data_IF_252012369321
#
_entry.id   IF_252012369321
#
_cell.length_a   1.000
_cell.length_b   1.000
_cell.length_c   1.000
_cell.angle_alpha   90.00
_cell.angle_beta   90.00
_cell.angle_gamma   90.00
#
_symmetry.space_group_name_H-M   'P 1'
#
loop_
_entity.id
_entity.type
_entity.pdbx_description
1 polymer ?
#
# COMPACT_ATOMS: atom_id res chain seq x y z
N UNK A 1 15.95 3.99 -3.97
CA UNK A 1 15.49 4.09 -2.41
C UNK A 1 14.59 2.20 -2.50
N UNK A 2 14.45 1.73 -1.51
CA UNK A 2 13.39 0.39 -1.51
C UNK A 2 11.90 1.03 -1.69
N UNK A 3 11.05 0.28 -2.44
CA UNK A 3 9.60 0.26 -2.66
C UNK A 3 9.10 -1.09 -2.28
N UNK A 4 8.06 -0.69 -1.41
CA UNK A 4 7.22 -1.54 -0.81
C UNK A 4 5.73 -1.43 -1.49
N UNK A 5 4.93 -2.13 -2.48
CA UNK A 5 3.76 -2.67 -3.19
C UNK A 5 2.71 -3.30 -2.54
N UNK A 6 2.03 -2.70 -2.15
CA UNK A 6 0.88 -3.12 -1.24
C UNK A 6 -0.51 -3.35 -2.35
N UNK A 7 -1.19 -4.03 -2.42
CA UNK A 7 -2.15 -4.31 -3.67
C UNK A 7 -2.94 -5.38 -2.62
N UNK A 8 -3.68 -5.61 -3.72
CA UNK A 8 -4.67 -7.03 -3.17
C UNK A 8 -4.76 -8.24 -5.42
N UNK A 9 -5.22 -9.31 -4.30
CA UNK A 9 -5.19 -10.58 -5.47
C UNK A 9 -5.19 -10.02 -6.82
N UNK A 10 -6.67 -9.49 -6.82
CA UNK A 10 -7.38 -8.61 -8.11
C UNK A 10 -6.34 -8.14 -9.16
N UNK A 11 -6.15 -6.93 -8.49
CA UNK A 11 -5.26 -6.11 -9.11
C UNK A 11 -3.99 -6.04 -9.43
N UNK A 12 -3.43 -6.86 -8.52
CA UNK A 12 -1.82 -7.69 -8.30
C UNK A 12 -2.00 -8.36 -9.76
N UNK A 13 -3.01 -9.42 -10.27
CA UNK A 13 -2.74 -10.10 -11.41
C UNK A 13 -3.50 -9.25 -12.60
N UNK A 14 -4.32 -8.16 -12.57
CA UNK A 14 -4.56 -7.75 -14.19
C UNK A 14 -2.99 -6.82 -14.40
N UNK A 15 -2.79 -5.70 -13.27
CA UNK A 15 -1.96 -4.94 -13.40
C UNK A 15 -0.70 -4.58 -12.79
N UNK A 16 -0.20 -5.05 -11.96
CA UNK A 16 1.29 -5.46 -11.61
C UNK A 16 2.40 -5.27 -12.20
N UNK A 17 2.22 -5.99 -13.45
CA UNK A 17 3.26 -6.43 -14.51
C UNK A 17 3.24 -4.95 -15.29
N UNK A 18 2.24 -4.25 -15.47
CA UNK A 18 2.55 -2.73 -16.14
C UNK A 18 2.66 -1.99 -15.34
N UNK A 19 2.60 -2.22 -13.82
CA UNK A 19 3.05 -1.37 -12.71
C UNK A 19 4.95 -1.18 -12.65
N UNK A 20 5.03 -2.20 -13.00
CA UNK A 20 6.39 -2.65 -12.47
C UNK A 20 7.46 -2.21 -13.39
N UNK A 21 6.80 -2.16 -14.66
CA UNK A 21 7.61 -1.92 -16.07
C UNK A 21 7.86 -0.80 -16.41
N UNK A 22 7.18 0.36 -15.11
CA UNK A 22 7.47 1.37 -14.96
C UNK A 22 8.02 2.23 -13.82
N UNK A 23 8.27 1.20 -12.91
CA UNK A 23 8.82 1.73 -11.91
C UNK A 23 10.56 0.83 -11.76
N UNK A 24 11.21 2.36 -11.74
CA UNK A 24 12.76 1.67 -10.98
C UNK A 24 13.04 2.04 -9.86
N UNK A 25 13.61 0.76 -9.21
CA UNK A 25 14.36 1.11 -7.61
C UNK A 25 15.13 0.13 -7.36
N UNK A 26 16.15 0.53 -5.85
CA UNK A 26 16.97 -0.70 -6.07
C UNK A 26 16.37 -1.59 -5.51
N UNK A 27 15.34 -2.13 -4.59
CA UNK A 27 14.70 -2.98 -4.45
C UNK A 27 12.94 -3.18 -4.53
N UNK A 28 12.64 -3.88 -4.64
CA UNK A 28 10.88 -4.09 -5.26
C UNK A 28 10.21 -4.94 -4.35
N UNK A 29 9.60 -4.67 -3.04
CA UNK A 29 8.73 -5.84 -2.46
C UNK A 29 7.36 -5.46 -2.82
N UNK A 30 6.48 -6.67 -2.63
CA UNK A 30 4.88 -6.68 -2.62
C UNK A 30 4.17 -7.37 -1.91
N UNK A 31 3.07 -6.92 -1.83
CA UNK A 31 2.40 -7.47 -0.63
C UNK A 31 1.10 -7.57 -0.97
N UNK A 32 0.52 -8.69 -0.87
CA UNK A 32 -1.33 -8.31 -1.15
C UNK A 32 -1.87 -9.33 -0.30
N UNK A 33 -2.89 -7.87 0.12
CA UNK A 33 -3.77 -8.40 0.99
C UNK A 33 -5.50 -8.79 0.54
N UNK A 34 -6.02 -9.64 0.96
CA UNK A 34 -7.28 -10.18 0.81
C UNK A 34 -8.22 -9.30 0.30
N UNK A 35 -8.95 -9.53 -0.47
CA UNK A 35 -9.74 -8.65 -0.91
C UNK A 35 -11.25 -8.33 0.03
N UNK A 36 -11.40 -7.10 -0.08
CA UNK A 36 -13.11 -6.59 0.89
C UNK A 36 -12.85 -6.06 2.69
N UNK A 37 -13.71 -5.10 2.41
CA UNK A 37 -13.54 -4.35 3.98
C UNK A 37 -13.39 -4.80 5.20
N UNK A 38 -13.91 -6.34 5.49
CA UNK A 38 -13.57 -7.46 6.65
C UNK A 38 -12.25 -7.33 6.80
N UNK A 39 -11.10 -6.89 5.82
CA UNK A 39 -10.00 -7.18 5.85
C UNK A 39 -9.07 -5.79 6.74
N UNK A 40 -9.98 -4.80 6.61
CA UNK A 40 -9.42 -3.09 7.21
C UNK A 40 -9.34 -3.28 8.20
N UNK A 41 -8.79 -3.90 8.97
CA UNK A 41 -8.30 -4.27 10.69
C UNK A 41 -6.77 -4.66 11.29
N UNK A 42 -7.17 -4.17 12.50
CA UNK A 42 -5.73 -3.92 13.16
C UNK A 42 -4.84 -5.23 12.73
N UNK A 43 -5.33 -6.82 12.80
CA UNK A 43 -4.69 -7.45 12.56
C UNK A 43 -4.06 -7.52 11.44
N UNK A 44 -4.80 -7.08 10.02
CA UNK A 44 -4.29 -7.45 8.65
C UNK A 44 -3.20 -6.10 8.70
N UNK A 45 -3.68 -5.01 9.66
CA UNK A 45 -2.19 -3.98 9.91
C UNK A 45 -1.02 -4.79 10.10
N UNK A 46 -1.00 -4.99 11.42
CA UNK A 46 0.46 -6.17 11.96
C UNK A 46 1.16 -6.79 10.82
N UNK A 47 0.00 -7.79 10.41
CA UNK A 47 0.98 -8.19 9.19
C UNK A 47 1.37 -8.04 8.03
N UNK A 48 0.87 -6.93 7.83
CA UNK A 48 1.39 -5.58 6.61
C UNK A 48 2.89 -5.35 7.28
N UNK A 49 2.87 -4.46 8.24
CA UNK A 49 4.29 -3.72 9.14
C UNK A 49 4.61 -4.94 9.65
N UNK A 50 4.70 -5.98 9.43
CA UNK A 50 5.67 -7.43 9.94
C UNK A 50 6.22 -7.36 8.20
N UNK A 51 5.88 -7.49 7.33
CA UNK A 51 6.04 -7.72 5.84
C UNK A 51 7.12 -6.80 5.49
N UNK A 52 6.45 -5.18 5.98
CA UNK A 52 7.80 -4.22 5.79
C UNK A 52 8.73 -4.31 6.63
N UNK A 53 8.76 -4.50 7.54
CA UNK A 53 9.89 -5.11 8.71
C UNK A 53 10.78 -6.27 8.11
N UNK A 54 10.54 -7.07 7.35
CA UNK A 54 10.86 -8.39 7.10
C UNK A 54 11.85 -8.37 5.88
N UNK A 55 11.07 -6.93 5.29
CA UNK A 55 11.99 -6.03 4.05
C UNK A 55 12.97 -5.19 4.12
N UNK A 56 13.05 -5.16 5.40
CA UNK A 56 14.29 -4.14 5.89
C UNK A 56 14.06 -2.65 5.36
N UNK A 57 12.42 -2.36 5.23
CA UNK A 57 12.49 -1.01 5.06
C UNK A 57 12.91 0.12 6.13
N UNK A 58 13.28 1.23 5.46
CA UNK A 58 14.16 2.36 6.41
C UNK A 58 13.47 3.44 6.20
N UNK A 59 13.66 4.48 6.58
CA UNK A 59 13.19 6.28 6.49
C UNK A 59 13.13 6.92 4.95
N UNK A 60 13.67 5.74 3.94
CA UNK A 60 13.91 6.58 2.75
C UNK A 60 12.90 6.01 1.74
N UNK A 61 12.29 4.92 2.51
CA UNK A 61 11.55 3.81 1.82
C UNK A 61 10.32 4.38 1.31
N UNK A 62 9.69 4.07 -0.02
CA UNK A 62 8.68 3.98 -0.34
C UNK A 62 7.42 3.59 -0.09
N UNK A 63 6.35 3.48 0.28
CA UNK A 63 4.92 2.71 -0.07
C UNK A 63 3.97 3.49 -1.18
N UNK A 64 3.71 2.17 -1.72
CA UNK A 64 3.21 2.49 -2.98
C UNK A 64 1.71 1.36 -2.66
N UNK A 65 0.58 2.39 -2.40
CA UNK A 65 -0.87 1.60 -2.04
C UNK A 65 -0.76 1.56 -3.66
N UNK A 66 -1.67 0.48 -4.29
CA UNK A 66 -2.12 0.50 -5.45
C UNK A 66 -3.21 -0.67 -5.62
N UNK A 67 -4.46 -0.06 -5.18
CA UNK A 67 -5.65 -0.56 -5.44
C UNK A 67 -6.78 0.40 -5.29
N UNK A 68 -7.87 -0.07 -4.61
CA UNK A 68 -8.94 0.90 -4.42
C UNK A 68 -9.22 1.38 -3.22
N UNK A 69 -10.05 2.25 -2.09
CA UNK A 69 -10.23 2.81 -0.79
C UNK A 69 -9.42 2.22 0.09
N UNK A 70 -10.18 0.79 0.26
CA UNK A 70 -9.23 -0.23 1.40
C UNK A 70 -8.16 -0.25 1.45
N UNK A 71 -7.06 -0.27 0.02
CA UNK A 71 -5.71 -0.36 0.08
C UNK A 71 -5.40 0.64 0.08
N UNK A 72 -5.94 1.81 0.04
CA UNK A 72 -5.25 3.09 0.24
C UNK A 72 -5.43 3.58 1.46
N UNK A 73 -6.39 2.85 2.36
CA UNK A 73 -6.36 3.45 3.62
C UNK A 73 -5.48 2.80 4.16
N UNK A 74 -5.32 1.67 4.01
CA UNK A 74 -4.58 0.97 5.33
C UNK A 74 -3.06 0.95 4.54
N UNK A 75 -2.18 1.14 3.46
CA UNK A 75 -1.20 1.26 3.34
C UNK A 75 -0.94 3.01 3.70
N UNK A 76 -1.70 3.60 3.72
CA UNK A 76 -1.52 5.13 3.82
C UNK A 76 -1.78 5.17 5.35
N UNK A 77 -1.97 4.63 5.75
CA UNK A 77 -2.17 4.43 7.92
C UNK A 77 -0.62 3.71 8.42
N UNK A 78 -0.54 2.46 7.27
CA UNK A 78 0.86 1.51 7.64
C UNK A 78 2.26 2.59 7.33
N UNK A 79 2.31 3.56 6.08
CA UNK A 79 3.44 4.28 5.83
C UNK A 79 3.05 5.64 7.15
N UNK A 80 2.28 6.06 7.27
CA UNK A 80 2.37 6.95 8.63
C UNK A 80 2.82 6.52 9.95
N UNK A 81 2.67 5.27 10.03
CA UNK A 81 2.96 4.72 11.49
C UNK A 81 4.55 4.39 11.14
N UNK A 82 4.19 3.53 10.33
CA UNK A 82 6.08 3.22 10.10
C UNK A 82 7.17 3.49 10.36
N UNK A 83 8.06 3.65 11.18
CA UNK A 83 9.20 4.28 11.65
C UNK A 83 8.93 6.03 11.69
N UNK A 84 7.30 6.10 12.19
CA UNK A 84 7.17 7.53 12.39
C UNK A 84 6.54 8.10 11.21
N UNK A 85 6.34 7.71 9.76
CA UNK A 85 6.61 7.96 8.51
C UNK A 85 7.16 7.60 7.88
N UNK A 86 6.47 7.10 6.52
CA UNK A 86 8.07 6.93 5.46
C UNK A 86 7.31 7.91 3.91
N UNK A 87 7.73 7.94 3.33
CA UNK A 87 7.16 8.36 1.75
C UNK A 87 6.14 7.60 1.27
N UNK A 88 4.66 7.95 0.93
CA UNK A 88 3.98 7.78 0.52
C UNK A 88 2.92 7.43 -1.42
N UNK A 89 2.78 6.60 -1.98
CA UNK A 89 2.08 7.49 -2.70
C UNK A 89 1.18 6.15 -3.38
N UNK A 90 -0.09 7.28 -3.88
CA UNK A 90 -1.34 6.27 -3.72
C UNK A 90 -1.51 6.18 -5.19
N UNK A 91 -2.38 4.91 -5.67
CA UNK A 91 -2.14 4.72 -7.17
C UNK A 91 -3.41 4.25 -7.25
N UNK A 92 -4.60 4.83 -7.37
CA UNK A 92 -6.04 4.49 -7.34
C UNK A 92 -6.42 3.73 -8.41
N UNK A 93 -7.18 2.71 -8.20
CA UNK A 93 -7.67 1.75 -9.30
C UNK A 93 -9.41 1.40 -9.46
N UNK A 94 -10.03 2.34 -8.58
CA UNK A 94 -11.28 2.68 -8.64
C UNK A 94 -11.25 4.13 -8.34
N UNK A 95 -12.89 4.07 -9.29
CA UNK A 95 -13.31 5.63 -9.46
C UNK A 95 -13.46 6.37 -8.13
N UNK A 96 -14.22 6.00 -7.25
CA UNK A 96 -14.28 6.03 -5.88
C UNK A 96 -12.74 6.70 -5.26
N UNK A 97 -11.93 6.03 -5.16
CA UNK A 97 -10.76 6.20 -4.44
C UNK A 97 -10.14 7.10 -5.21
N UNK A 98 -10.19 7.22 -6.61
CA UNK A 98 -9.70 8.72 -7.76
C UNK A 98 -10.17 9.80 -6.85
N UNK A 99 -11.32 10.35 -6.79
CA UNK A 99 -12.51 11.23 -6.39
C UNK A 99 -12.35 11.28 -4.91
N UNK A 100 -12.20 10.56 -3.87
CA UNK A 100 -12.50 10.63 -2.45
C UNK A 100 -11.45 10.53 -1.58
N UNK A 101 -11.11 8.88 -1.63
CA UNK A 101 -10.00 8.18 -0.94
C UNK A 101 -8.51 8.61 -1.44
N UNK A 102 -7.94 9.22 -2.56
CA UNK A 102 -6.93 9.52 -3.08
C UNK A 102 -6.89 10.91 -2.10
N UNK A 103 -7.79 11.26 -1.31
CA UNK A 103 -7.97 13.08 -1.41
C UNK A 103 -8.03 13.73 0.02
N UNK A 104 -7.24 14.17 0.66
CA UNK A 104 -7.44 14.46 1.84
C UNK A 104 -6.71 13.89 2.74
N UNK A 105 -6.00 12.69 2.78
CA UNK A 105 -5.22 12.28 3.96
C UNK A 105 -5.77 11.21 5.02
N UNK A 106 -6.98 11.28 5.07
CA UNK A 106 -7.62 10.50 5.74
C UNK A 106 -7.18 9.18 5.76
N UNK A 107 -7.11 8.07 6.61
CA UNK A 107 -6.26 6.92 6.52
C UNK A 107 -6.63 6.19 7.87
N UNK A 108 -6.87 5.24 7.41
CA UNK A 108 -7.38 3.91 9.21
C UNK A 108 -7.93 2.63 8.84
N UNK A 109 -7.80 2.01 9.77
CA UNK A 109 -8.24 0.59 9.84
C UNK A 109 -10.08 0.61 10.69
N UNK A 110 -10.54 0.06 10.90
CA UNK A 110 -11.48 -0.28 11.38
C UNK A 110 -11.81 -1.18 12.79
#
# INVERSE_FOLDING_TARGET
SKVFILSNPKISGLHLKTLLSKIKAREIFIAAVKDGEEYKNLSTMEEILNQMFNSKLDRKSVLISFGGGVISDMGGFAASIYQRGIDFINIPTTLLACVDAAVGGKTGVN
#
